data_IF_977839272774
#
_entry.id   IF_977839272774
#
_cell.length_a   1.000
_cell.length_b   1.000
_cell.length_c   1.000
_cell.angle_alpha   90.00
_cell.angle_beta   90.00
_cell.angle_gamma   90.00
#
_symmetry.space_group_name_H-M   'P 1'
#
loop_
_entity.id
_entity.type
_entity.pdbx_description
1 polymer ?
#
# COMPACT_ATOMS: atom_id res chain seq x y z
N UNK A 1 -10.67 -1.95 -14.18
CA UNK A 1 -9.34 -0.90 -14.48
C UNK A 1 -8.66 -0.46 -12.78
N UNK A 2 -9.06 -1.22 -11.72
CA UNK A 2 -8.44 -1.24 -10.68
C UNK A 2 -8.21 -2.22 -9.62
N UNK A 3 -7.41 -2.20 -9.06
CA UNK A 3 -7.41 -3.70 -7.94
C UNK A 3 -6.79 -3.45 -6.53
N UNK A 4 -7.03 -3.97 -5.69
CA UNK A 4 -6.34 -4.24 -4.81
C UNK A 4 -5.13 -4.37 -3.93
N UNK A 5 -4.31 -4.46 -3.28
CA UNK A 5 -3.28 -4.98 -2.75
C UNK A 5 -2.82 -4.97 -1.58
N UNK A 6 -2.81 -5.96 -0.68
CA UNK A 6 -2.88 -6.22 0.81
C UNK A 6 -1.08 -6.84 1.09
N UNK A 7 -0.47 -5.76 2.10
CA UNK A 7 0.76 -6.22 2.26
C UNK A 7 1.06 -5.62 3.86
N UNK A 8 2.57 -6.24 3.87
CA UNK A 8 2.84 -6.22 5.57
C UNK A 8 4.35 -4.58 4.96
N UNK A 9 4.25 -3.88 5.32
CA UNK A 9 5.72 -3.48 5.18
C UNK A 9 6.18 -2.70 6.51
N UNK A 10 7.35 -3.60 6.68
CA UNK A 10 8.59 -3.67 7.27
C UNK A 10 9.28 -1.85 7.63
N UNK A 11 9.64 -1.50 8.95
CA UNK A 11 9.89 -0.32 9.06
C UNK A 11 11.12 -0.05 10.11
N UNK A 12 11.60 0.90 10.40
CA UNK A 12 12.44 1.14 11.49
C UNK A 12 12.38 2.46 12.33
N UNK A 13 11.78 2.60 13.27
CA UNK A 13 11.80 3.96 14.39
C UNK A 13 12.77 4.47 14.91
N UNK A 14 14.22 4.88 14.72
CA UNK A 14 15.07 4.62 16.10
C UNK A 14 15.36 3.83 15.55
N UNK A 15 15.51 2.99 16.96
CA UNK A 15 16.30 1.51 17.64
C UNK A 15 14.67 1.03 17.53
N UNK A 16 13.81 1.21 17.53
CA UNK A 16 12.34 0.19 17.08
C UNK A 16 12.36 0.12 15.78
N UNK A 17 12.32 -1.67 15.86
CA UNK A 17 11.41 -2.10 14.75
C UNK A 17 10.19 -2.45 14.49
N UNK A 18 9.51 -2.22 13.51
CA UNK A 18 8.03 -1.91 13.08
C UNK A 18 7.67 -2.78 12.11
N UNK A 19 6.20 -2.90 12.08
CA UNK A 19 5.33 -3.51 10.46
C UNK A 19 4.11 -2.27 10.26
N UNK A 20 3.46 -2.43 9.46
CA UNK A 20 2.30 -1.70 8.91
C UNK A 20 1.44 -2.59 7.79
N UNK A 21 0.18 -3.43 8.33
CA UNK A 21 -0.03 -4.28 7.89
C UNK A 21 -1.08 -3.60 6.96
N UNK A 22 -1.64 -3.23 5.44
CA UNK A 22 -2.95 -2.47 5.02
C UNK A 22 -3.01 -3.22 3.90
N UNK A 23 -4.66 -2.49 3.57
CA UNK A 23 -4.89 -2.97 2.22
C UNK A 23 -5.08 -1.97 1.71
N UNK A 24 -4.91 -1.66 0.06
CA UNK A 24 -4.70 -0.41 -0.57
C UNK A 24 -5.31 -0.70 -1.81
N UNK A 25 -5.88 0.26 -2.52
CA UNK A 25 -6.50 0.51 -3.65
C UNK A 25 -5.53 1.22 -4.86
N UNK A 26 -5.41 0.66 -5.70
CA UNK A 26 -4.86 0.85 -7.27
C UNK A 26 -6.06 1.12 -7.93
N UNK A 27 -5.78 2.19 -9.60
CA UNK A 27 -6.11 2.41 -10.55
C UNK A 27 -4.82 2.44 -11.78
N UNK A 28 -5.20 1.75 -12.58
CA UNK A 28 -4.86 1.97 -14.00
C UNK A 28 -5.28 2.87 -15.24
N UNK A 29 -4.12 4.20 -14.85
CA UNK A 29 -4.60 5.32 -15.78
C UNK A 29 -3.28 5.45 -16.58
N UNK A 30 -3.59 5.43 -17.85
CA UNK A 30 -2.67 5.12 -18.91
C UNK A 30 -1.66 3.72 -19.02
N UNK A 31 -2.21 2.54 -18.87
CA UNK A 31 -1.43 1.61 -18.50
C UNK A 31 -0.22 1.49 -17.50
N UNK A 32 -0.58 2.99 -16.92
CA UNK A 32 0.55 2.63 -15.00
C UNK A 32 -0.77 2.49 -13.88
N UNK A 33 0.17 1.82 -13.29
CA UNK A 33 -0.45 1.78 -11.97
C UNK A 33 -0.21 3.15 -10.61
N UNK A 34 -1.63 3.67 -10.41
CA UNK A 34 -1.47 4.98 -9.53
C UNK A 34 -2.46 4.44 -8.07
N UNK A 35 -1.67 4.68 -7.27
CA UNK A 35 -2.20 4.57 -5.50
C UNK A 35 -3.27 5.76 -5.22
N UNK A 36 -4.73 5.12 -4.88
CA UNK A 36 -5.40 6.02 -4.67
C UNK A 36 -5.80 6.48 -3.35
N UNK A 37 -5.64 5.04 -2.56
CA UNK A 37 -6.19 4.85 -1.06
C UNK A 37 -6.28 3.63 -0.21
N UNK A 38 -6.19 3.93 1.36
CA UNK A 38 -6.30 2.52 1.66
C UNK A 38 -7.41 2.27 1.87
N UNK A 39 -7.55 1.36 1.69
CA UNK A 39 -9.35 0.61 1.98
C UNK A 39 -9.49 -0.24 3.27
N UNK A 40 -9.82 0.78 4.20
CA UNK A 40 -10.38 0.41 5.66
C UNK A 40 -11.01 1.91 6.19
#
# INVERSE_FOLDING_TARGET
>A
NEGTVEFRAHYRQGRRAGSMHENSRFARVDGQWIYVAPIG
#
